data_IF_773092394392
#
_entry.id   IF_773092394392
#
_cell.length_a   1.000
_cell.length_b   1.000
_cell.length_c   1.000
_cell.angle_alpha   90.00
_cell.angle_beta   90.00
_cell.angle_gamma   90.00
#
_symmetry.space_group_name_H-M   'P 1'
#
loop_
_entity.id
_entity.type
_entity.pdbx_description
1 polymer ?
#
# COMPACT_ATOMS: atom_id res chain seq x y z
N UNK A 1 -30.69 -1.95 -2.92
CA UNK A 1 -29.30 -1.84 -1.69
C UNK A 1 -28.56 -1.11 -2.18
N UNK A 2 -28.13 -0.43 -0.98
CA UNK A 2 -27.24 0.55 -0.88
C UNK A 2 -25.82 -0.46 -0.80
N UNK A 3 -25.28 -1.34 -2.30
CA UNK A 3 -23.78 -1.97 -1.95
C UNK A 3 -22.67 -1.10 -2.07
N UNK A 4 -22.77 -0.25 -1.56
CA UNK A 4 -21.31 0.37 -1.41
C UNK A 4 -20.39 -0.12 -1.12
N UNK A 5 -19.46 0.11 -2.01
CA UNK A 5 -17.69 -0.72 -2.02
C UNK A 5 -17.43 -0.42 -0.38
N UNK A 6 -16.66 -1.22 0.02
CA UNK A 6 -15.73 -0.60 1.16
C UNK A 6 -14.03 -0.32 0.81
N UNK A 7 -13.51 0.81 0.29
CA UNK A 7 -12.27 1.17 0.59
C UNK A 7 -11.37 0.69 1.27
N UNK A 8 -11.91 0.75 3.12
CA UNK A 8 -10.63 -0.05 3.80
C UNK A 8 -10.59 -1.53 3.65
N UNK A 9 -11.98 -2.23 3.54
CA UNK A 9 -11.93 -3.91 2.95
C UNK A 9 -10.84 -3.91 1.79
N UNK A 10 -11.32 -2.98 0.66
CA UNK A 10 -10.68 -2.74 -0.54
C UNK A 10 -9.07 -2.68 -0.35
N UNK A 11 -8.69 -1.66 0.76
CA UNK A 11 -7.14 -1.29 1.07
C UNK A 11 -6.43 -2.23 1.47
N UNK A 12 -7.53 -3.13 2.26
CA UNK A 12 -6.46 -3.99 3.31
C UNK A 12 -6.50 -5.43 2.61
N UNK A 13 -7.54 -6.15 1.63
CA UNK A 13 -6.82 -7.07 0.39
C UNK A 13 -5.87 -6.59 -0.44
N UNK A 14 -6.02 -5.66 -0.85
CA UNK A 14 -5.21 -4.95 -2.05
C UNK A 14 -3.65 -4.99 -1.12
N UNK A 15 -3.68 -4.57 0.09
CA UNK A 15 -1.92 -4.83 0.55
C UNK A 15 -1.72 -6.09 0.78
N UNK A 16 -2.48 -7.08 1.27
CA UNK A 16 -2.31 -8.39 1.00
C UNK A 16 -1.50 -9.07 -0.21
N UNK A 17 -2.48 -9.03 -1.06
CA UNK A 17 -2.11 -9.42 -2.15
C UNK A 17 -1.02 -8.33 -2.91
N UNK A 18 -0.64 -7.28 -2.51
CA UNK A 18 0.62 -6.70 -2.87
C UNK A 18 2.18 -7.17 -2.12
N UNK A 19 1.73 -7.60 -0.69
CA UNK A 19 2.93 -8.14 0.21
C UNK A 19 3.24 -9.53 -0.59
N UNK A 20 2.20 -10.49 -0.91
CA UNK A 20 2.34 -11.98 -1.36
C UNK A 20 2.60 -11.98 -2.93
N UNK A 21 2.42 -10.49 -4.06
CA UNK A 21 3.35 -10.97 -5.32
C UNK A 21 4.25 -9.60 -5.69
N UNK A 22 4.33 -8.76 -4.43
CA UNK A 22 5.19 -7.80 -5.30
C UNK A 22 6.48 -8.04 -4.70
N UNK A 23 7.28 -8.82 -3.79
CA UNK A 23 8.59 -9.50 -3.99
C UNK A 23 9.13 -9.64 -5.13
N UNK A 24 8.05 -10.44 -5.95
CA UNK A 24 8.12 -11.23 -7.11
C UNK A 24 8.11 -9.94 -8.45
N UNK A 25 7.11 -9.46 -8.08
CA UNK A 25 6.91 -8.62 -9.10
C UNK A 25 6.45 -6.87 -9.32
N UNK A 26 7.40 -6.58 -8.71
CA UNK A 26 7.50 -4.94 -7.69
C UNK A 26 6.53 -3.95 -8.43
N UNK A 27 6.74 -4.33 -9.83
CA UNK A 27 5.13 -2.74 -10.35
C UNK A 27 3.85 -3.93 -11.00
N UNK A 28 4.28 -4.60 -11.41
CA UNK A 28 2.90 -5.61 -12.00
C UNK A 28 1.97 -6.29 -10.42
N UNK A 29 2.59 -6.25 -9.61
CA UNK A 29 1.81 -6.89 -7.95
C UNK A 29 1.48 -5.74 -7.43
N UNK A 30 2.03 -4.27 -7.14
CA UNK A 30 1.17 -3.26 -7.27
C UNK A 30 0.14 -2.80 -7.92
N UNK A 31 0.36 -3.27 -9.34
CA UNK A 31 -1.03 -2.80 -10.23
C UNK A 31 -2.72 -3.43 -9.66
N UNK A 32 -1.58 -5.12 -9.70
CA UNK A 32 -2.98 -6.08 -9.31
C UNK A 32 -3.66 -6.05 -8.07
N UNK A 33 -3.06 -5.57 -6.82
CA UNK A 33 -3.20 -5.65 -5.60
C UNK A 33 -4.24 -4.19 -5.56
N UNK A 34 -4.01 -2.83 -6.46
CA UNK A 34 -4.40 -2.00 -6.58
C UNK A 34 -5.49 -2.56 -7.04
N UNK A 35 -5.67 -2.98 -8.12
CA UNK A 35 -7.05 -3.56 -9.01
C UNK A 35 -8.25 -3.99 -8.46
N UNK A 36 -7.61 -5.16 -7.58
CA UNK A 36 -8.69 -5.70 -6.86
C UNK A 36 -8.93 -5.08 -5.49
N UNK A 37 -8.35 -4.15 -5.09
CA UNK A 37 -8.71 -2.96 -4.04
C UNK A 37 -10.15 -2.21 -4.53
N UNK A 38 -9.67 -1.61 -6.03
CA UNK A 38 -10.43 -1.06 -6.58
C UNK A 38 -11.82 -1.44 -6.81
N UNK A 39 -11.43 -2.98 -7.26
CA UNK A 39 -12.84 -3.91 -7.54
C UNK A 39 -14.10 -3.77 -6.33
N UNK A 40 -13.30 -4.06 -5.06
CA UNK A 40 -13.59 -4.15 -3.93
C UNK A 40 -14.41 -2.91 -3.28
N UNK A 41 -13.82 -1.61 -3.47
CA UNK A 41 -14.22 -0.53 -3.10
C UNK A 41 -14.67 0.34 -3.65
N UNK A 42 -15.41 -0.39 -5.03
CA UNK A 42 -16.80 0.28 -5.86
C UNK A 42 -16.51 1.47 -6.30
N UNK A 43 -16.37 1.84 -7.50
CA UNK A 43 -16.58 3.37 -8.08
C UNK A 43 -15.05 3.53 -8.14
N UNK A 44 -14.44 4.68 -9.23
CA UNK A 44 -13.49 5.08 -10.01
C UNK A 44 -12.25 5.86 -8.75
N UNK A 45 -13.13 7.04 -7.48
CA UNK A 45 -12.66 7.68 -6.70
C UNK A 45 -12.00 7.02 -5.57
N UNK A 46 -13.08 6.37 -5.17
CA UNK A 46 -12.70 5.15 -3.70
C UNK A 46 -11.68 4.00 -4.55
N UNK A 47 -12.11 3.68 -5.51
CA UNK A 47 -11.11 2.56 -6.27
C UNK A 47 -9.43 3.25 -6.08
N UNK A 48 -9.05 4.47 -6.66
CA UNK A 48 -7.98 4.87 -6.54
C UNK A 48 -7.53 4.84 -5.17
N UNK A 49 -7.96 5.80 -4.14
CA UNK A 49 -7.95 6.07 -3.05
C UNK A 49 -7.74 4.52 -2.02
N UNK A 50 -8.22 3.52 -2.60
CA UNK A 50 -8.05 2.25 -2.14
C UNK A 50 -6.68 1.22 -2.27
N UNK A 51 -6.57 1.62 -3.64
CA UNK A 51 -5.16 1.44 -4.48
C UNK A 51 -4.15 2.15 -3.88
N UNK A 52 -4.10 3.24 -3.60
CA UNK A 52 -3.20 3.67 -3.16
C UNK A 52 -2.92 3.73 -1.52
N UNK A 53 -3.65 3.51 -0.74
CA UNK A 53 -3.52 3.40 0.78
C UNK A 53 -3.39 1.76 0.90
N UNK A 54 -3.59 0.61 0.24
CA UNK A 54 -2.54 -0.54 0.11
C UNK A 54 -1.35 -0.50 -0.61
N UNK A 55 -0.97 0.19 -1.97
CA UNK A 55 0.43 0.39 -1.79
C UNK A 55 1.14 1.07 -0.83
N UNK A 56 0.86 2.49 -0.17
CA UNK A 56 1.61 2.91 1.10
C UNK A 56 1.48 2.19 2.05
N UNK A 57 0.91 1.86 2.35
CA UNK A 57 0.75 0.66 3.71
C UNK A 57 2.20 0.24 3.86
N UNK A 58 2.46 -0.84 2.90
CA UNK A 58 4.08 -1.52 3.49
C UNK A 58 4.93 -0.57 3.61
N UNK A 59 4.93 0.45 2.96
CA UNK A 59 6.09 1.62 3.36
C UNK A 59 5.98 2.21 4.84
N UNK A 60 4.95 2.12 5.09
CA UNK A 60 4.34 2.65 6.56
C UNK A 60 4.89 2.04 7.32
N UNK A 61 4.73 0.66 7.40
CA UNK A 61 4.88 -0.61 8.43
C UNK A 61 6.35 -0.60 8.50
N UNK A 62 6.99 -0.73 7.25
CA UNK A 62 8.67 -0.60 6.76
C UNK A 62 9.23 0.51 8.10
N UNK A 63 8.64 1.65 7.86
CA UNK A 63 9.24 2.51 8.36
C UNK A 63 9.12 2.51 9.53
N UNK A 64 8.21 2.02 10.67
CA UNK A 64 7.69 1.83 11.66
C UNK A 64 8.70 0.94 12.49
N UNK A 65 8.62 -0.30 11.85
CA UNK A 65 9.60 -1.53 11.88
C UNK A 65 11.00 -1.19 12.03
N UNK A 66 11.76 -0.65 11.49
CA UNK A 66 13.01 -0.12 10.84
C UNK A 66 13.23 0.74 12.30
N UNK A 67 12.34 1.92 12.69
CA UNK A 67 12.73 2.75 13.68
C UNK A 67 12.77 1.82 14.82
N UNK A 68 11.60 0.40 15.62
CA UNK A 68 11.73 0.13 16.45
C UNK A 68 12.82 -1.24 16.33
N UNK A 69 13.01 -1.87 15.02
CA UNK A 69 14.35 -2.09 15.24
C UNK A 69 15.55 -1.82 15.76
N UNK A 70 15.58 -0.18 14.89
CA UNK A 70 16.80 0.47 14.79
C UNK A 70 17.24 1.07 16.63
N UNK A 71 15.63 0.94 17.41
CA UNK A 71 15.86 1.65 18.64
C UNK A 71 16.29 -0.18 19.23
N UNK A 72 15.99 -0.68 19.16
CA UNK A 72 16.22 -2.18 20.14
C UNK A 72 17.78 -3.06 19.84
N UNK A 73 18.21 -2.40 18.59
CA UNK A 73 20.05 -2.66 18.52
C UNK A 73 20.45 -1.56 18.61
N UNK A 74 20.26 -0.42 18.54
CA UNK A 74 21.07 0.71 18.94
C UNK A 74 20.77 1.81 19.63
N UNK A 75 19.85 1.27 20.95
CA UNK A 75 18.98 2.65 21.36
C UNK A 75 18.87 4.07 20.39
N UNK A 76 18.52 4.90 21.69
CA UNK A 76 18.22 6.18 20.63
C UNK A 76 18.65 6.78 18.94
N UNK A 77 20.05 6.30 19.19
CA UNK A 77 20.78 7.18 18.09
C UNK A 77 20.59 5.60 17.12
N UNK A 78 20.12 4.14 17.31
CA UNK A 78 20.12 3.12 16.56
C UNK A 78 18.83 4.03 16.02
N UNK A 79 17.36 4.04 16.77
CA UNK A 79 15.94 4.21 16.08
C UNK A 79 16.35 5.67 15.62
N UNK A 80 17.23 6.59 15.54
CA UNK A 80 17.17 7.90 14.42
C UNK A 80 17.62 6.89 13.08
N UNK A 81 18.83 6.40 12.91
CA UNK A 81 19.04 5.62 11.94
C UNK A 81 17.81 4.90 11.31
N UNK A 82 17.68 3.70 11.91
CA UNK A 82 16.48 3.34 11.65
C UNK A 82 15.40 3.77 10.75
N UNK A 83 14.65 5.01 11.71
CA UNK A 83 13.56 6.23 10.95
C UNK A 83 14.46 6.68 9.71
N UNK A 84 15.31 7.37 9.67
CA UNK A 84 15.79 7.84 8.28
C UNK A 84 15.85 6.37 7.20
N UNK A 85 16.66 5.75 7.59
CA UNK A 85 16.69 4.55 6.57
C UNK A 85 14.74 3.94 5.99
N UNK A 86 14.22 3.92 6.93
CA UNK A 86 12.63 3.48 6.71
C UNK A 86 12.01 4.43 5.81
N UNK A 87 12.61 6.08 5.87
CA UNK A 87 11.75 7.20 5.54
C UNK A 87 12.31 6.86 4.11
N UNK A 88 13.24 6.22 3.31
CA UNK A 88 14.01 6.02 2.34
C UNK A 88 12.83 4.99 1.50
N UNK A 89 12.66 4.10 2.22
CA UNK A 89 11.99 2.94 1.63
C UNK A 89 10.13 3.52 1.77
N UNK A 90 10.07 4.07 2.28
CA UNK A 90 8.21 4.86 2.39
C UNK A 90 8.24 6.08 1.29
N UNK A 91 9.39 6.84 1.55
CA UNK A 91 9.10 7.70 0.04
C UNK A 91 9.19 6.74 -1.61
N UNK A 92 10.39 5.63 -1.19
CA UNK A 92 10.22 4.79 -2.75
C UNK A 92 8.79 4.10 -3.21
N UNK A 93 8.10 3.71 -1.21
CA UNK A 93 6.66 3.36 -1.89
C UNK A 93 5.84 4.27 -2.21
N UNK A 94 6.22 5.42 -2.06
CA UNK A 94 5.08 6.26 -3.05
C UNK A 94 5.13 5.75 -4.64
N UNK A 95 5.94 5.57 -5.22
CA UNK A 95 6.11 5.00 -6.84
C UNK A 95 4.80 3.96 -7.04
N UNK A 96 5.29 2.61 -5.33
CA UNK A 96 3.98 1.50 -5.69
C UNK A 96 3.09 2.12 -5.44
N UNK A 97 2.58 2.94 -4.62
CA UNK A 97 1.86 3.83 -4.43
C UNK A 97 0.73 4.16 -5.60
N UNK A 98 1.56 4.98 -6.29
CA UNK A 98 0.55 5.52 -7.77
C UNK A 98 0.17 4.51 -8.59
N UNK A 99 1.19 3.47 -8.52
CA UNK A 99 1.13 2.55 -9.00
C UNK A 99 -0.44 1.66 -9.20
N UNK A 100 -0.27 1.21 -7.50
CA UNK A 100 -1.56 0.63 -7.58
C UNK A 100 -2.69 1.58 -6.86
N UNK A 101 -2.53 3.05 -7.10
CA UNK A 101 -3.95 3.80 -7.27
C UNK A 101 -4.16 3.93 -8.46
N UNK A 102 -3.46 3.52 -9.53
CA UNK A 102 -3.93 3.36 -11.16
C UNK A 102 -4.28 2.29 -11.22
N UNK A 103 -4.17 0.84 -11.09
CA UNK A 103 -4.73 -0.58 -10.87
C UNK A 103 -6.02 -0.27 -10.04
N UNK A 104 -6.15 0.31 -8.97
CA UNK A 104 -7.71 0.98 -8.09
C UNK A 104 -8.65 1.81 -8.74
N UNK A 105 -8.00 2.68 -9.78
CA UNK A 105 -8.75 3.75 -10.74
C UNK A 105 -9.68 2.13 -11.51
N UNK A 106 -8.63 1.51 -12.41
CA UNK A 106 -9.04 0.71 -12.78
C UNK A 106 -10.01 -0.33 -12.47
N UNK A 107 -9.88 -0.87 -11.54
CA UNK A 107 -10.49 -1.61 -10.44
C UNK A 107 -11.88 -0.66 -10.49
N UNK A 108 -12.01 -0.14 -9.74
CA UNK A 108 -13.15 1.05 -9.69
C UNK A 108 -13.88 1.59 -10.57
N UNK A 109 -13.47 1.60 -11.84
CA UNK A 109 -14.33 1.94 -13.18
C UNK A 109 -14.65 0.62 -13.43
N UNK A 110 -13.93 -0.31 -13.44
CA UNK A 110 -15.47 -1.69 -14.30
C UNK A 110 -16.39 -1.86 -13.09
N UNK A 111 -16.70 -1.71 -11.71
CA UNK A 111 -17.26 -1.77 -11.00
C UNK A 111 -18.11 -0.45 -10.91
N UNK A 112 -18.40 0.34 -11.29
CA UNK A 112 -19.66 1.79 -11.51
C UNK A 112 -20.66 1.14 -11.73
#
# INVERSE_FOLDING_TARGET
>A
MSDSGSVILGSLVGFVIIVATGWFLPIIGHLIGGLVAGLIAKGMGRGALAGFIAGILGGVIIWILATFVGVAIGGALGGIIGALLGLIVLLASVVGAIVAAIGGLIGGAITR
#
